data_IF_133711088899
#
_entry.id   IF_133711088899
#
_cell.length_a   1.000
_cell.length_b   1.000
_cell.length_c   1.000
_cell.angle_alpha   90.00
_cell.angle_beta   90.00
_cell.angle_gamma   90.00
#
_symmetry.space_group_name_H-M   'P 1'
#
loop_
_entity.id
_entity.type
_entity.pdbx_description
1 polymer ?
#
# COMPACT_ATOMS: atom_id res chain seq x y z
N UNK A 1 5.86 -4.73 18.36
CA UNK A 1 4.99 -4.08 17.79
C UNK A 1 5.04 -4.30 16.45
N UNK A 2 6.53 -4.18 15.37
CA UNK A 2 6.43 -4.05 13.66
C UNK A 2 5.86 -5.42 13.68
N UNK A 3 6.06 -7.11 14.62
CA UNK A 3 5.87 -7.62 14.01
C UNK A 3 4.42 -8.31 13.91
N UNK A 4 3.96 -7.98 14.54
CA UNK A 4 1.78 -7.88 14.06
C UNK A 4 1.74 -7.15 12.79
N UNK A 5 2.40 -5.84 12.88
CA UNK A 5 1.65 -4.92 11.64
C UNK A 5 2.28 -6.04 10.42
N UNK A 6 3.07 -6.87 10.31
CA UNK A 6 4.17 -7.73 9.60
C UNK A 6 3.09 -8.87 9.06
N UNK A 7 2.67 -9.56 9.96
CA UNK A 7 1.76 -10.48 9.91
C UNK A 7 0.20 -9.65 9.47
N UNK A 8 0.16 -8.62 9.83
CA UNK A 8 -1.87 -8.09 9.34
C UNK A 8 -1.46 -7.17 8.48
N UNK A 9 -0.68 -7.18 7.71
CA UNK A 9 -0.10 -5.85 6.85
C UNK A 9 -1.73 -6.30 5.49
N UNK A 10 -1.84 -7.30 5.13
CA UNK A 10 -2.97 -6.99 4.03
C UNK A 10 -4.48 -6.84 4.47
N UNK A 11 -4.79 -7.40 6.17
CA UNK A 11 -5.95 -6.92 6.29
C UNK A 11 -5.97 -5.41 6.84
N UNK A 12 -4.69 -4.73 6.97
CA UNK A 12 -4.37 -3.46 7.16
C UNK A 12 -4.81 -2.23 5.67
N UNK A 13 -4.23 -2.97 4.75
CA UNK A 13 -4.04 -2.42 3.73
C UNK A 13 -5.70 -1.89 2.73
N UNK A 14 -6.60 -3.31 3.12
CA UNK A 14 -8.03 -3.68 2.92
C UNK A 14 -8.78 -2.53 3.76
N UNK A 15 -8.80 -2.54 4.81
CA UNK A 15 -9.04 -1.55 5.94
C UNK A 15 -9.08 0.12 5.44
N UNK A 16 -8.14 -0.22 4.97
CA UNK A 16 -7.43 1.43 4.78
C UNK A 16 -8.21 2.00 3.85
N UNK A 17 -8.14 1.32 2.85
CA UNK A 17 -8.93 1.02 1.30
C UNK A 17 -10.44 1.40 1.64
N UNK A 18 -11.01 1.01 2.13
CA UNK A 18 -11.98 1.12 2.84
C UNK A 18 -12.72 2.08 2.53
N UNK A 19 -12.01 2.97 3.92
CA UNK A 19 -11.83 4.17 4.71
C UNK A 19 -11.73 4.97 3.72
N UNK A 20 -11.16 4.92 3.05
CA UNK A 20 -10.79 6.09 1.85
C UNK A 20 -12.20 6.16 0.86
N UNK A 21 -12.57 4.82 0.64
CA UNK A 21 -13.74 4.51 -0.06
C UNK A 21 -14.48 5.08 0.46
N UNK A 22 -15.09 5.08 1.96
CA UNK A 22 -16.24 5.60 2.75
C UNK A 22 -16.22 6.98 2.73
N UNK A 23 -14.98 8.01 3.11
CA UNK A 23 -14.94 9.25 2.39
C UNK A 23 -15.11 10.00 1.32
N UNK A 24 -15.93 9.21 0.13
CA UNK A 24 -15.85 9.83 -1.06
C UNK A 24 -14.71 10.46 -1.71
N UNK A 25 -13.78 9.78 -1.85
CA UNK A 25 -12.69 10.65 -2.46
C UNK A 25 -12.63 9.56 -3.76
N UNK A 26 -12.35 9.53 -4.95
CA UNK A 26 -12.34 8.82 -6.22
C UNK A 26 -11.33 7.91 -5.92
N UNK A 27 -12.44 6.64 -6.60
CA UNK A 27 -11.79 5.21 -6.07
C UNK A 27 -9.59 5.09 -6.39
N UNK A 28 -9.83 5.49 -7.76
CA UNK A 28 -8.43 5.72 -8.15
C UNK A 28 -7.62 5.99 -7.08
N UNK A 29 -8.15 7.23 -7.27
CA UNK A 29 -6.61 8.09 -6.39
C UNK A 29 -6.62 7.20 -4.75
N UNK A 30 -7.76 6.76 -4.19
CA UNK A 30 -7.47 6.05 -3.00
C UNK A 30 -6.59 4.77 -3.04
N UNK A 31 -7.10 4.25 -4.21
CA UNK A 31 -6.04 2.84 -4.66
C UNK A 31 -4.74 3.22 -4.98
N UNK A 32 -4.80 4.16 -5.77
CA UNK A 32 -3.25 4.46 -5.92
C UNK A 32 -2.06 5.20 -4.40
N UNK A 33 -2.83 5.78 -3.48
CA UNK A 33 -2.38 6.12 -2.18
C UNK A 33 -2.47 4.69 -1.36
N UNK A 34 -3.09 4.30 -1.36
CA UNK A 34 -2.86 2.98 -0.50
C UNK A 34 -1.53 2.02 -1.11
N UNK A 35 -1.72 1.59 -2.84
CA UNK A 35 -0.45 0.94 -3.03
C UNK A 35 1.02 1.46 -2.72
N UNK A 36 0.75 3.35 -3.14
CA UNK A 36 2.62 3.62 -2.62
C UNK A 36 2.73 3.90 -0.91
N UNK A 37 1.58 4.20 -0.26
CA UNK A 37 1.97 4.04 1.30
C UNK A 37 2.04 3.14 1.88
N UNK A 38 1.23 1.64 1.35
CA UNK A 38 1.90 0.39 1.92
C UNK A 38 2.69 -0.67 1.19
N UNK A 39 3.13 -0.02 0.01
CA UNK A 39 4.50 -0.44 -1.08
C UNK A 39 5.91 -0.22 0.00
N UNK A 40 5.78 1.21 0.43
CA UNK A 40 6.81 1.54 1.34
C UNK A 40 6.77 1.11 3.19
N UNK A 41 5.99 1.35 3.51
CA UNK A 41 5.70 0.40 4.62
C UNK A 41 6.20 -1.16 4.25
N UNK A 42 5.79 -1.95 3.23
CA UNK A 42 6.05 -3.28 3.17
C UNK A 42 7.85 -3.59 2.76
N UNK A 43 8.45 -2.51 2.45
CA UNK A 43 9.83 -1.90 1.91
C UNK A 43 10.52 -1.61 3.65
N UNK A 44 9.79 -0.99 4.01
CA UNK A 44 10.72 -0.55 5.75
C UNK A 44 10.23 -2.44 6.51
N UNK A 45 9.47 -2.87 6.58
CA UNK A 45 9.05 -3.87 7.45
C UNK A 45 10.15 -4.98 6.95
N UNK A 46 10.74 -5.14 5.61
CA UNK A 46 11.39 -5.94 4.77
C UNK A 46 10.86 -7.24 4.30
N UNK A 47 9.15 -6.46 3.73
CA UNK A 47 8.04 -7.64 3.17
C UNK A 47 8.12 -7.43 1.96
N UNK A 48 8.97 -6.40 0.91
CA UNK A 48 8.94 -6.34 -0.01
C UNK A 48 10.25 -5.52 -0.54
N UNK A 49 10.52 -5.82 -1.99
CA UNK A 49 11.90 -5.22 -2.40
C UNK A 49 11.92 -4.13 -2.74
N UNK A 50 12.55 -3.10 -2.89
CA UNK A 50 12.79 -1.79 -3.08
C UNK A 50 12.97 -1.45 -4.52
N UNK A 51 13.09 -3.36 -5.63
CA UNK A 51 13.03 -3.05 -7.11
C UNK A 51 11.80 -2.75 -7.25
N UNK A 52 10.70 -3.16 -6.70
CA UNK A 52 9.26 -3.02 -7.30
C UNK A 52 8.82 -1.66 -7.29
N UNK A 53 9.53 -0.43 -6.42
CA UNK A 53 9.14 0.78 -6.72
C UNK A 53 10.10 1.67 -7.74
N UNK A 54 10.97 0.88 -7.98
CA UNK A 54 11.74 1.38 -9.47
C UNK A 54 11.19 0.98 -10.59
N UNK A 55 10.45 -0.05 -10.36
CA UNK A 55 9.76 -0.98 -11.65
C UNK A 55 8.20 0.01 -12.21
N UNK A 56 7.91 1.05 -11.26
CA UNK A 56 6.72 1.46 -10.94
C UNK A 56 6.49 2.47 -12.15
N UNK A 57 7.58 3.50 -12.95
CA UNK A 57 7.07 4.19 -13.78
C UNK A 57 7.38 3.10 -15.03
N UNK A 58 7.98 2.10 -15.41
CA UNK A 58 8.09 0.78 -16.26
C UNK A 58 6.83 0.60 -16.05
N UNK A 59 5.83 0.68 -15.50
CA UNK A 59 4.51 0.08 -15.24
C UNK A 59 2.85 1.25 -15.66
N UNK A 60 3.30 2.68 -15.56
CA UNK A 60 2.86 3.65 -16.06
C UNK A 60 2.28 3.50 -17.48
N UNK A 61 3.00 3.14 -18.43
CA UNK A 61 2.96 3.35 -19.77
C UNK A 61 2.03 1.93 -20.15
#
# INVERSE_FOLDING_TARGET
MSAWLAANLAPVMFAATVLFLLSGVPVAFALAACGIVFGLIGIELGLLSASLVQAMPDRVW
#
